data_IF_921944999477
#
_entry.id   IF_921944999477
#
_cell.length_a   1.000
_cell.length_b   1.000
_cell.length_c   1.000
_cell.angle_alpha   90.00
_cell.angle_beta   90.00
_cell.angle_gamma   90.00
#
_symmetry.space_group_name_H-M   'P 1'
#
loop_
_entity.id
_entity.type
_entity.pdbx_description
1 polymer ?
#
# COMPACT_ATOMS: atom_id res chain seq x y z
N UNK A 1 6.86 5.78 8.13
CA UNK A 1 6.72 5.24 6.81
C UNK A 1 6.16 5.38 5.89
N UNK A 2 6.04 5.57 4.45
CA UNK A 2 5.51 6.58 3.25
C UNK A 2 4.98 5.10 2.45
N UNK A 3 4.13 5.16 1.99
CA UNK A 3 3.53 4.56 0.51
C UNK A 3 2.96 5.65 -0.13
N UNK A 4 3.78 5.36 -1.32
CA UNK A 4 3.71 6.29 -2.87
C UNK A 4 3.43 4.79 -3.82
N UNK A 5 2.28 5.35 -4.70
CA UNK A 5 1.33 4.71 -5.53
C UNK A 5 1.77 5.94 -6.57
N UNK A 6 2.00 5.58 -8.15
CA UNK A 6 2.01 6.26 -8.97
C UNK A 6 2.07 5.45 -10.17
N UNK A 7 0.81 5.36 -11.03
CA UNK A 7 0.54 4.79 -12.44
C UNK A 7 1.07 3.15 -12.50
N UNK A 8 0.14 2.56 -11.13
CA UNK A 8 0.24 1.04 -11.14
C UNK A 8 2.00 0.79 -10.13
N UNK A 9 2.88 1.87 -9.90
CA UNK A 9 3.59 1.25 -9.05
C UNK A 9 3.71 1.40 -7.88
N UNK A 10 4.58 0.74 -6.73
CA UNK A 10 3.96 0.77 -5.50
C UNK A 10 5.58 0.80 -4.59
N UNK A 11 5.64 2.05 -4.14
CA UNK A 11 7.28 2.16 -2.82
C UNK A 11 6.55 2.64 -1.84
N UNK A 12 7.34 1.88 -0.82
CA UNK A 12 7.81 2.00 0.40
C UNK A 12 9.29 2.54 1.03
N UNK A 13 8.99 3.26 1.67
CA UNK A 13 10.25 4.70 1.77
C UNK A 13 9.79 4.77 3.74
N UNK A 14 11.40 4.41 4.31
CA UNK A 14 11.33 4.81 5.80
C UNK A 14 12.21 6.28 5.64
N UNK A 15 12.46 7.08 6.56
CA UNK A 15 12.72 8.35 6.76
C UNK A 15 14.07 7.82 7.76
N UNK A 16 14.99 7.21 7.39
CA UNK A 16 16.68 7.31 8.39
C UNK A 16 16.78 8.83 8.81
N UNK A 17 16.60 8.84 10.57
CA UNK A 17 17.39 9.89 10.95
C UNK A 17 18.59 10.20 11.05
N UNK A 18 19.61 9.25 11.22
CA UNK A 18 21.06 8.68 11.36
C UNK A 18 21.68 8.87 10.00
N UNK A 19 21.20 9.23 8.75
CA UNK A 19 21.73 9.00 7.89
C UNK A 19 21.11 10.34 6.56
N UNK A 20 19.77 11.38 7.27
CA UNK A 20 18.81 12.10 6.57
C UNK A 20 18.74 11.57 5.32
N UNK A 21 18.11 10.93 5.51
CA UNK A 21 18.01 10.11 3.85
C UNK A 21 16.90 9.22 3.64
N UNK A 22 15.93 9.16 2.94
CA UNK A 22 14.68 8.29 2.42
C UNK A 22 15.06 6.85 1.65
N UNK A 23 15.06 5.92 2.72
CA UNK A 23 15.35 4.08 2.18
C UNK A 23 14.03 4.02 1.84
N UNK A 24 14.44 2.80 0.67
CA UNK A 24 13.20 2.19 -0.31
C UNK A 24 13.17 1.11 0.78
N UNK A 25 11.93 0.49 1.82
CA UNK A 25 12.24 -0.26 2.38
C UNK A 25 11.29 -1.78 1.48
N UNK A 26 10.65 -1.27 -0.05
CA UNK A 26 9.65 -2.16 -0.91
C UNK A 26 9.45 -1.48 -2.17
N UNK A 27 9.35 -2.37 -3.15
CA UNK A 27 8.64 -1.87 -4.34
C UNK A 27 7.82 -2.73 -4.87
N UNK A 28 7.23 -2.25 -5.56
CA UNK A 28 6.75 -3.02 -6.95
C UNK A 28 5.08 -2.67 -7.54
N UNK A 29 4.21 -3.65 -7.57
CA UNK A 29 3.08 -2.75 -8.72
C UNK A 29 2.09 -2.74 -7.98
N UNK A 30 0.81 -2.14 -8.24
CA UNK A 30 0.03 -2.12 -6.83
C UNK A 30 -1.50 -1.99 -8.71
N UNK A 31 -2.31 -2.57 -8.37
CA UNK A 31 -3.33 -2.98 -9.69
C UNK A 31 -4.60 -2.71 -8.77
N UNK A 32 -5.89 -2.62 -9.65
CA UNK A 32 -7.14 -2.78 -8.76
C UNK A 32 -7.65 -3.40 -10.20
N UNK A 33 -8.98 -4.64 -9.19
CA UNK A 33 -9.42 -5.48 -10.01
C UNK A 33 -11.07 -5.48 -9.14
N UNK A 34 -11.71 -5.03 -10.25
CA UNK A 34 -13.46 -4.88 -9.42
C UNK A 34 -13.25 -3.85 -8.05
N UNK A 35 -13.23 -4.53 -7.12
CA UNK A 35 -13.70 -4.01 -5.99
C UNK A 35 -12.10 -4.34 -4.82
N UNK A 36 -11.17 -5.24 -5.58
CA UNK A 36 -10.08 -5.65 -4.85
C UNK A 36 -8.64 -4.40 -5.53
N UNK A 37 -7.73 -4.41 -4.31
CA UNK A 37 -6.91 -3.87 -4.42
C UNK A 37 -5.53 -4.89 -4.26
N UNK A 38 -4.44 -4.68 -4.78
CA UNK A 38 -3.66 -5.90 -4.99
C UNK A 38 -2.38 -5.21 -5.28
N UNK A 39 -1.24 -5.79 -4.15
CA UNK A 39 -0.31 -5.05 -4.40
C UNK A 39 0.56 -6.58 -4.35
N UNK A 40 1.83 -6.55 -5.43
CA UNK A 40 2.94 -7.35 -5.92
C UNK A 40 4.20 -7.16 -5.54
N UNK A 41 5.11 -7.10 -4.52
CA UNK A 41 6.24 -7.01 -4.46
C UNK A 41 7.57 -7.60 -5.41
N UNK A 42 8.19 -6.75 -5.69
CA UNK A 42 9.45 -7.22 -6.54
C UNK A 42 10.65 -7.02 -5.64
N UNK A 43 10.50 -6.29 -4.81
CA UNK A 43 11.46 -6.05 -3.86
C UNK A 43 10.84 -5.82 -2.41
N UNK A 44 11.50 -6.29 -1.48
CA UNK A 44 11.25 -5.72 0.23
C UNK A 44 12.30 -6.31 1.29
N UNK A 45 12.20 -5.59 2.07
CA UNK A 45 13.17 -6.14 3.61
C UNK A 45 12.37 -6.77 4.30
N UNK A 46 11.10 -7.25 3.99
CA UNK A 46 10.25 -7.85 4.63
C UNK A 46 10.08 -9.44 3.61
N UNK A 47 10.86 -10.25 4.00
CA UNK A 47 10.86 -11.66 2.68
C UNK A 47 9.31 -11.94 2.47
N UNK A 48 8.15 -12.19 3.93
CA UNK A 48 6.82 -12.73 3.29
C UNK A 48 6.15 -11.63 2.62
N UNK A 49 6.28 -10.72 2.27
CA UNK A 49 5.94 -9.80 1.32
C UNK A 49 6.22 -9.99 -0.42
N UNK A 50 7.07 -10.59 -0.58
CA UNK A 50 8.02 -11.34 -1.41
C UNK A 50 7.13 -12.90 -2.02
N UNK A 51 6.27 -13.45 -1.36
CA UNK A 51 5.80 -14.50 -1.87
C UNK A 51 4.34 -14.79 -2.36
N UNK A 52 3.59 -14.19 -1.69
CA UNK A 52 2.11 -13.66 -2.41
C UNK A 52 1.75 -12.64 -2.73
N UNK A 53 0.69 -12.12 -3.66
CA UNK A 53 0.43 -10.69 -3.72
C UNK A 53 -0.42 -10.39 -2.35
N UNK A 54 -0.40 -9.38 -1.96
CA UNK A 54 -1.23 -8.57 -0.98
C UNK A 54 -2.29 -8.19 -1.44
N UNK A 55 -3.50 -8.95 -0.65
CA UNK A 55 -4.58 -8.54 -1.42
C UNK A 55 -5.49 -7.44 -0.06
N UNK A 56 -5.88 -6.64 -0.74
CA UNK A 56 -7.26 -5.93 0.02
C UNK A 56 -8.61 -5.90 -1.15
N UNK A 57 -9.75 -5.84 -0.01
CA UNK A 57 -10.83 -5.33 -0.67
C UNK A 57 -11.33 -4.45 -0.34
N UNK A 58 -11.82 -3.14 -0.83
CA UNK A 58 -11.94 -1.76 -0.97
C UNK A 58 -13.19 -1.34 -0.81
N UNK A 59 -13.85 -0.78 -0.15
CA UNK A 59 -15.29 -0.18 0.11
C UNK A 59 -15.44 1.46 -0.08
N UNK A 60 -16.04 1.92 -0.94
CA UNK A 60 -16.41 3.13 -0.88
C UNK A 60 -17.29 3.46 -0.17
N UNK A 61 -17.65 4.42 0.56
CA UNK A 61 -18.82 4.25 1.13
C UNK A 61 -19.23 6.05 1.35
N UNK A 62 -19.72 6.92 0.58
CA UNK A 62 -19.81 8.51 0.36
C UNK A 62 -18.01 8.85 0.61
N UNK A 63 -17.76 9.41 1.63
CA UNK A 63 -16.37 10.71 1.74
C UNK A 63 -15.36 8.92 2.86
N UNK A 64 -16.01 7.84 2.86
CA UNK A 64 -15.27 6.83 3.50
C UNK A 64 -14.58 5.64 2.55
N UNK A 65 -13.57 5.43 2.51
CA UNK A 65 -12.71 4.26 1.96
C UNK A 65 -12.36 3.45 3.02
N UNK A 66 -13.16 2.18 3.20
CA UNK A 66 -12.13 0.90 4.07
C UNK A 66 -11.64 0.29 3.39
N UNK A 67 -10.47 -0.51 3.55
CA UNK A 67 -9.75 -1.16 3.30
C UNK A 67 -9.78 -3.04 4.39
N UNK A 68 -9.54 -4.12 3.72
CA UNK A 68 -10.13 -5.35 4.74
C UNK A 68 -9.67 -6.32 3.94
N UNK A 69 -8.24 -6.70 4.48
CA UNK A 69 -7.53 -8.10 4.40
C UNK A 69 -5.72 -7.51 4.00
N UNK A 70 -4.84 -8.10 3.33
CA UNK A 70 -3.73 -7.90 3.59
C UNK A 70 -3.42 -8.72 4.59
N UNK A 71 -1.74 -8.56 4.57
CA UNK A 71 -1.24 -9.37 5.87
C UNK A 71 -1.50 -8.96 7.52
N UNK A 72 -1.63 -9.53 7.72
CA UNK A 72 -2.11 -10.21 9.24
C UNK A 72 -4.12 -9.40 9.42
N UNK A 73 -4.82 -9.72 8.46
CA UNK A 73 -6.13 -8.98 8.29
C UNK A 73 -6.35 -7.79 9.04
N UNK A 74 -6.12 -6.68 8.06
CA UNK A 74 -5.95 -5.39 9.07
C UNK A 74 -7.14 -5.10 8.35
N UNK A 75 -7.63 -3.83 8.85
CA UNK A 75 -9.28 -2.97 8.74
C UNK A 75 -8.48 -1.43 8.51
N UNK A 76 -8.24 -1.07 7.53
CA UNK A 76 -8.11 0.22 7.72
C UNK A 76 -9.50 1.32 7.05
N UNK A 77 -9.77 1.99 7.43
CA UNK A 77 -10.51 3.36 7.05
C UNK A 77 -10.28 4.54 7.43
N UNK A 78 -10.35 5.20 5.97
CA UNK A 78 -9.38 6.20 5.34
C UNK A 78 -11.00 7.44 5.03
N UNK A 79 -10.91 8.47 5.27
CA UNK A 79 -11.62 9.79 5.20
C UNK A 79 -10.87 10.83 3.92
N UNK A 80 -11.65 10.37 3.05
CA UNK A 80 -11.30 11.20 1.69
C UNK A 80 -12.02 12.37 1.54
N UNK A 81 -10.89 13.78 1.51
CA UNK A 81 -11.28 15.17 1.22
C UNK A 81 -11.03 14.69 -0.10
N UNK A 82 -12.36 15.55 -0.89
CA UNK A 82 -11.88 15.26 -2.71
C UNK A 82 -11.11 17.27 -2.81
N UNK A 83 -10.21 17.13 -3.07
CA UNK A 83 -9.45 18.30 -3.82
C UNK A 83 -10.70 18.82 -5.37
N UNK A 84 -10.71 20.03 -5.16
CA UNK A 84 -11.28 20.71 -6.23
C UNK A 84 -10.53 21.41 -7.06
#
# INVERSE_FOLDING_TARGET
MTKTITSGRLIFTIYNRKTDSLEITGQGKAITNGNQYIETFEQSTDKDLLKEPVVFTYKVEGDKLSYEGGTKNMHIVEVLKKIE
#
